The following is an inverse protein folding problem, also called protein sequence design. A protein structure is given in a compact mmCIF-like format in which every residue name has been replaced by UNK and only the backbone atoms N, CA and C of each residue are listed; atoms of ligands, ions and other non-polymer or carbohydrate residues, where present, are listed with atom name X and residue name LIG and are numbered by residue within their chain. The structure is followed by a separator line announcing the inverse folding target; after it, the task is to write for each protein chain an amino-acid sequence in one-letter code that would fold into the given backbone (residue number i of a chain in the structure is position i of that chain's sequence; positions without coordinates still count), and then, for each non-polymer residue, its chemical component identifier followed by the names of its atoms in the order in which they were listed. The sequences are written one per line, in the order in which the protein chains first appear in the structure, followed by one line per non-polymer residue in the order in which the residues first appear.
data_IF_942348492866
#
_entry.id   IF_942348492866
#
_cell.length_a   1.000
_cell.length_b   1.000
_cell.length_c   1.000
_cell.angle_alpha   90.00
_cell.angle_beta   90.00
_cell.angle_gamma   90.00
#
_symmetry.space_group_name_H-M   'P 1'
#
loop_
_entity.id
_entity.type
_entity.pdbx_description
1 polymer ?
#
# COMPACT_ATOMS: atom_id res chain seq x y z
N UNK A 1 -8.71 -12.73 29.99
CA UNK A 1 -7.73 -13.05 29.11
C UNK A 1 -8.33 -11.47 28.35
N UNK A 2 -7.93 -10.19 28.02
CA UNK A 2 -7.89 -8.86 27.54
C UNK A 2 -8.82 -9.68 26.18
N UNK A 3 -9.83 -8.98 25.92
CA UNK A 3 -10.50 -8.85 24.43
C UNK A 3 -9.66 -8.13 23.53
N UNK A 4 -10.07 -8.62 21.69
CA UNK A 4 -9.64 -8.24 20.84
C UNK A 4 -9.15 -6.54 21.23
N UNK A 5 -7.76 -6.54 20.72
CA UNK A 5 -7.56 -4.69 20.27
C UNK A 5 -8.24 -4.61 19.16
N UNK A 6 -8.60 -3.09 18.57
CA UNK A 6 -9.86 -2.48 17.90
C UNK A 6 -8.61 -1.72 17.04
N UNK A 7 -8.80 -2.06 15.59
CA UNK A 7 -7.91 -0.87 14.69
C UNK A 7 -9.24 0.15 14.52
N UNK A 8 -8.68 1.13 14.88
CA UNK A 8 -9.75 2.43 14.35
C UNK A 8 -9.89 3.12 13.00
N UNK A 9 -10.64 3.74 12.11
CA UNK A 9 -10.48 4.40 11.41
C UNK A 9 -9.69 5.68 11.67
N UNK A 10 -9.02 6.01 10.88
CA UNK A 10 -8.10 7.00 11.69
C UNK A 10 -8.39 8.90 11.49
N UNK A 11 -9.81 8.72 10.90
CA UNK A 11 -9.89 10.52 10.84
C UNK A 11 -11.24 10.25 12.06
N UNK A 12 -11.25 9.08 13.16
CA UNK A 12 -11.71 9.29 14.50
C UNK A 12 -11.04 9.44 15.15
N UNK A 13 -9.53 8.60 15.17
CA UNK A 13 -8.64 9.53 16.14
C UNK A 13 -8.57 11.35 15.55
N UNK A 14 -8.23 11.72 14.48
CA UNK A 14 -8.15 12.74 14.20
C UNK A 14 -9.37 14.09 15.14
N UNK A 15 -10.49 13.33 14.86
CA UNK A 15 -11.91 13.80 15.16
C UNK A 15 -11.69 14.02 16.85
N UNK A 16 -11.30 13.06 17.66
CA UNK A 16 -10.76 12.72 18.98
C UNK A 16 -9.56 14.04 19.38
N UNK A 17 -8.89 14.27 18.74
CA UNK A 17 -7.25 14.95 19.25
C UNK A 17 -8.48 16.45 18.64
N UNK A 18 -9.36 16.77 17.81
CA UNK A 18 -9.27 18.22 17.62
C UNK A 18 -10.46 18.48 18.90
N UNK A 19 -11.18 17.54 19.54
CA UNK A 19 -12.48 17.41 20.41
C UNK A 19 -10.95 17.49 21.36
N UNK A 20 -10.01 17.06 22.34
CA UNK A 20 -8.85 17.61 22.86
C UNK A 20 -8.61 15.86 23.31
N UNK A 21 -9.42 14.76 22.89
CA UNK A 21 -8.70 13.60 23.55
C UNK A 21 -7.53 13.23 22.48
N UNK A 22 -6.47 14.36 22.76
CA UNK A 22 -5.41 14.07 21.77
C UNK A 22 -4.55 12.67 21.94
N UNK A 23 -4.15 11.83 23.07
CA UNK A 23 -3.74 11.00 23.62
C UNK A 23 -3.44 9.50 22.61
N UNK A 24 -4.52 9.68 21.69
CA UNK A 24 -4.56 8.20 20.84
C UNK A 24 -3.52 8.86 19.69
N UNK A 25 -4.28 9.83 18.95
CA UNK A 25 -3.58 10.37 17.83
C UNK A 25 -1.53 10.68 18.27
N UNK A 26 -1.23 11.47 19.53
CA UNK A 26 -0.20 11.61 19.95
C UNK A 26 0.57 10.34 20.23
N UNK A 27 0.31 9.11 20.27
CA UNK A 27 0.77 7.82 20.93
C UNK A 27 1.46 6.89 19.83
N UNK A 28 0.22 7.35 18.42
CA UNK A 28 0.63 7.09 17.51
C UNK A 28 1.64 7.62 16.51
N UNK A 29 1.60 8.70 16.55
CA UNK A 29 2.62 9.66 16.28
C UNK A 29 3.99 9.45 16.57
N UNK A 30 4.14 9.08 18.37
CA UNK A 30 5.62 8.86 19.06
C UNK A 30 5.68 7.46 18.41
N UNK A 31 5.14 6.47 18.43
CA UNK A 31 5.46 4.88 17.90
C UNK A 31 6.04 4.93 16.06
N UNK A 32 5.36 5.96 15.55
CA UNK A 32 5.95 5.67 14.02
C UNK A 32 7.53 6.60 14.06
N UNK A 33 7.09 7.78 14.65
CA UNK A 33 8.53 8.26 14.98
C UNK A 33 9.41 7.63 15.64
N UNK A 34 9.53 6.60 16.98
CA UNK A 34 10.05 5.53 17.12
C UNK A 34 11.08 4.72 16.70
N UNK A 35 10.16 3.97 16.02
CA UNK A 35 10.22 3.09 14.86
C UNK A 35 11.14 4.03 13.51
N UNK A 36 10.90 4.83 12.89
CA UNK A 36 11.61 5.36 11.91
C UNK A 36 13.06 5.84 12.19
N UNK A 37 13.31 6.15 13.55
CA UNK A 37 14.37 6.59 14.56
C UNK A 37 15.35 4.86 14.87
N UNK A 38 14.96 3.99 14.86
CA UNK A 38 15.86 2.96 14.90
C UNK A 38 16.67 2.87 14.46
N UNK A 39 18.16 1.90 14.29
CA UNK A 39 19.03 1.92 13.06
C UNK A 39 18.05 0.97 12.10
N UNK A 40 18.55 1.05 10.87
CA UNK A 40 18.06 0.52 9.78
C UNK A 40 18.55 -1.07 9.68
N UNK A 41 19.20 -1.37 10.44
CA UNK A 41 19.49 -2.85 10.92
C UNK A 41 18.70 -3.82 11.55
N UNK A 42 17.86 -2.71 12.48
CA UNK A 42 17.06 -3.39 13.89
C UNK A 42 15.57 -4.05 13.10
N UNK A 43 14.94 -5.05 13.46
CA UNK A 43 14.31 -6.04 12.67
C UNK A 43 12.56 -5.08 12.79
N UNK A 44 12.61 -4.34 14.00
CA UNK A 44 11.33 -3.22 14.12
C UNK A 44 11.88 -1.70 13.78
N UNK A 45 12.89 -1.60 12.92
CA UNK A 45 13.05 -0.60 12.41
C UNK A 45 11.94 0.15 11.32
N UNK A 46 11.62 1.38 10.81
CA UNK A 46 10.73 1.28 9.33
C UNK A 46 11.72 0.59 8.33
N UNK A 47 12.70 1.39 8.44
CA UNK A 47 13.59 1.05 7.22
C UNK A 47 13.11 -0.87 7.10
N UNK A 48 13.67 -1.67 8.31
CA UNK A 48 13.76 -2.56 7.79
C UNK A 48 12.44 -3.51 7.15
N UNK A 49 11.16 -3.17 7.82
CA UNK A 49 10.20 -3.46 7.85
C UNK A 49 9.54 -3.22 6.31
N UNK A 50 9.84 -1.52 5.94
CA UNK A 50 9.94 -0.94 4.63
C UNK A 50 10.24 -1.87 3.83
N UNK A 51 11.47 -2.31 3.67
CA UNK A 51 12.22 -2.92 2.51
C UNK A 51 11.94 -4.22 2.69
N UNK A 52 10.59 -4.87 3.52
CA UNK A 52 10.57 -6.38 3.11
C UNK A 52 9.64 -6.24 1.67
N UNK A 53 9.08 -4.86 1.84
CA UNK A 53 7.86 -4.86 0.62
C UNK A 53 8.99 -5.10 -0.88
N UNK A 54 9.12 -4.27 -0.92
CA UNK A 54 9.87 -4.15 -2.71
C UNK A 54 11.46 -4.14 -2.36
N UNK A 55 12.13 -3.07 -2.38
CA UNK A 55 13.42 -3.07 -2.29
C UNK A 55 13.97 -2.04 -0.91
N UNK A 56 14.86 -2.96 -0.34
CA UNK A 56 16.33 -3.50 -0.99
C UNK A 56 16.22 -5.00 -1.76
N UNK A 57 16.44 -5.57 -2.48
CA UNK A 57 16.18 -6.49 -3.68
C UNK A 57 16.80 -7.73 -2.89
N UNK A 58 16.68 -8.72 -2.80
CA UNK A 58 17.30 -10.04 -2.73
C UNK A 58 16.99 -11.67 -3.03
N UNK A 59 18.09 -12.61 -2.75
CA UNK A 59 17.45 -13.85 -3.36
C UNK A 59 17.77 -13.74 -4.89
N UNK A 60 17.30 -14.17 -5.65
CA UNK A 60 17.05 -14.52 -7.16
C UNK A 60 16.89 -12.70 -7.60
N UNK A 61 15.40 -12.50 -7.77
CA UNK A 61 15.31 -11.32 -8.05
C UNK A 61 16.37 -10.09 -7.60
N UNK A 62 17.13 -10.16 -6.80
CA UNK A 62 18.54 -9.37 -6.34
C UNK A 62 19.21 -8.72 -8.37
N UNK A 63 18.84 -9.74 -9.28
CA UNK A 63 19.23 -8.61 -10.75
C UNK A 63 18.64 -9.20 -11.36
N UNK A 64 17.22 -10.02 -11.31
CA UNK A 64 16.86 -10.67 -12.36
C UNK A 64 15.10 -10.32 -12.25
N UNK A 65 14.67 -9.87 -13.18
CA UNK A 65 13.27 -9.13 -12.95
C UNK A 65 12.21 -10.37 -13.46
N UNK A 66 12.78 -11.03 -13.75
CA UNK A 66 11.59 -12.65 -13.64
C UNK A 66 11.24 -13.11 -12.26
N UNK A 67 12.31 -12.85 -10.91
CA UNK A 67 12.08 -12.65 -9.63
C UNK A 67 11.72 -11.66 -9.20
N UNK A 68 10.44 -11.72 -8.11
CA UNK A 68 10.62 -10.62 -7.10
C UNK A 68 11.52 -10.14 -6.38
N UNK A 69 12.09 -9.15 -5.96
CA UNK A 69 13.25 -9.35 -5.40
C UNK A 69 12.80 -9.01 -3.50
N UNK A 70 11.60 -8.32 -3.49
CA UNK A 70 10.88 -8.11 -2.14
C UNK A 70 10.57 -9.61 -1.99
N UNK A 71 9.45 -8.99 -0.39
CA UNK A 71 8.58 -10.66 0.43
C UNK A 71 7.40 -10.45 -0.07
N UNK A 72 6.77 -9.00 -0.79
CA UNK A 72 5.35 -8.89 -0.90
C UNK A 72 4.99 -9.90 -2.02
N UNK A 73 3.41 -10.06 -2.22
CA UNK A 73 2.85 -10.61 -3.00
C UNK A 73 1.83 -9.70 -3.75
N UNK A 74 1.96 -10.34 -4.94
CA UNK A 74 0.79 -9.17 -6.00
C UNK A 74 0.60 -10.10 -7.13
N UNK A 75 -0.46 -10.07 -7.55
CA UNK A 75 -0.87 -10.71 -8.62
C UNK A 75 -1.62 -12.74 -7.97
N UNK A 76 -1.46 -12.41 -6.92
CA UNK A 76 -1.34 -14.62 -6.77
C UNK A 76 -2.30 -14.34 -5.28
N UNK A 77 -2.70 -15.39 -4.78
CA UNK A 77 -4.07 -15.69 -3.56
C UNK A 77 -3.05 -15.61 -2.73
N UNK A 78 -1.72 -14.97 -2.08
CA UNK A 78 -1.35 -14.84 -1.27
C UNK A 78 -1.83 -13.09 -0.85
N UNK A 79 -1.91 -12.43 -1.55
CA UNK A 79 -2.10 -11.19 -1.60
C UNK A 79 -2.67 -10.57 -0.26
N UNK A 80 -3.75 -10.56 -0.06
CA UNK A 80 -4.75 -10.27 1.18
C UNK A 80 -3.89 -11.08 2.66
N UNK A 81 -3.55 -11.88 2.70
CA UNK A 81 -2.54 -12.84 3.90
C UNK A 81 -1.24 -12.19 4.46
N UNK A 82 -0.79 -11.93 2.87
CA UNK A 82 0.87 -11.72 3.22
C UNK A 82 0.59 -10.07 3.52
N UNK A 83 0.13 -8.88 2.87
CA UNK A 83 -0.02 -7.94 3.44
C UNK A 83 -0.93 -7.55 4.93
N UNK A 84 -2.27 -8.67 5.45
CA UNK A 84 -2.26 -8.82 6.76
C UNK A 84 -1.22 -8.87 7.45
N UNK A 85 -0.12 -10.51 7.77
CA UNK A 85 0.88 -10.20 8.38
C UNK A 85 1.71 -8.91 8.31
N UNK A 86 1.95 -8.62 7.20
CA UNK A 86 2.68 -7.11 7.11
C UNK A 86 2.63 -5.91 8.14
N UNK A 87 1.24 -5.61 7.96
CA UNK A 87 0.22 -4.63 9.13
C UNK A 87 0.96 -5.67 10.33
N UNK A 88 0.64 -6.57 10.88
CA UNK A 88 0.75 -7.04 12.20
C UNK A 88 2.22 -6.68 12.28
N UNK A 89 3.17 -6.76 11.56
CA UNK A 89 4.51 -6.77 12.00
C UNK A 89 4.89 -5.49 12.22
N UNK A 90 4.11 -4.18 11.26
CA UNK A 90 4.65 -3.29 11.73
C UNK A 90 3.94 -2.34 12.76
N UNK A 91 2.55 -2.89 13.24
CA UNK A 91 1.79 -3.00 14.40
C UNK A 91 2.60 -3.28 15.44
N UNK A 92 3.09 -4.67 15.63
CA UNK A 92 4.09 -5.03 16.63
C UNK A 92 5.19 -3.84 16.89
N UNK A 93 5.99 -3.96 15.67
CA UNK A 93 6.88 -2.85 15.96
C UNK A 93 6.78 -1.37 16.91
N UNK A 94 5.79 -1.16 16.17
CA UNK A 94 5.09 0.46 16.94
C UNK A 94 5.01 0.26 18.44
N UNK A 95 3.91 -1.22 18.73
CA UNK A 95 3.84 -1.60 19.85
C UNK A 95 5.24 -1.72 20.67
N UNK A 96 6.55 -2.27 20.09
CA UNK A 96 8.10 -2.03 21.15
C UNK A 96 8.65 -0.74 21.26
N UNK A 97 7.99 0.75 21.19
CA UNK A 97 8.01 1.95 21.45
C UNK A 97 7.83 1.99 22.97
N UNK A 98 8.76 2.83 23.54
CA UNK A 98 8.42 2.44 24.74
C UNK A 98 6.68 3.84 24.95
N UNK A 99 5.86 3.62 25.84
CA UNK A 99 4.70 3.74 26.29
C UNK A 99 3.67 3.96 25.20
N UNK A 100 3.61 3.37 23.52
CA UNK A 100 3.18 2.93 22.92
C UNK A 100 2.70 1.49 22.93
N UNK A 101 2.68 0.69 23.97
CA UNK A 101 2.35 -0.77 24.06
C UNK A 101 0.99 -1.26 23.68
N UNK A 102 -0.23 -0.32 23.93
CA UNK A 102 -1.32 -0.05 23.43
C UNK A 102 -1.51 0.52 21.84
N UNK A 103 -1.01 0.79 21.08
CA UNK A 103 -1.15 1.65 20.01
C UNK A 103 -1.98 0.36 18.92
N UNK A 104 -2.83 0.35 18.23
CA UNK A 104 -2.73 -0.03 17.11
C UNK A 104 -3.05 0.73 16.21
N UNK A 105 -2.27 -0.02 14.54
CA UNK A 105 -2.86 0.40 13.43
C UNK A 105 -3.78 1.41 13.32
N UNK A 106 -4.34 2.18 12.93
CA UNK A 106 -5.56 2.59 12.64
C UNK A 106 -6.03 2.10 11.13
N UNK A 107 -6.64 2.42 10.55
CA UNK A 107 -7.45 2.28 8.62
C UNK A 107 -7.64 3.83 8.69
N UNK A 108 -6.65 4.38 7.35
CA UNK A 108 -7.32 5.28 6.27
C UNK A 108 -8.74 5.00 5.74
N UNK A 109 -10.31 4.97 6.12
CA UNK A 109 -11.40 4.53 5.37
C UNK A 109 -11.69 5.35 4.17
N UNK A 110 -11.02 4.87 2.80
CA UNK A 110 -11.08 5.38 1.96
C UNK A 110 -12.25 5.44 0.98
N UNK A 111 -12.90 5.24 1.74
CA UNK A 111 -14.54 5.16 0.94
C UNK A 111 -15.58 5.71 1.98
N UNK A 112 -14.63 6.54 2.77
CA UNK A 112 -15.47 7.23 3.56
C UNK A 112 -16.30 8.92 3.29
N UNK A 113 -17.27 9.39 3.19
CA UNK A 113 -17.58 10.75 2.76
C UNK A 113 -16.84 12.41 2.97
N UNK A 114 -15.95 11.85 4.09
CA UNK A 114 -14.97 12.77 4.33
C UNK A 114 -13.89 12.83 3.37
N UNK A 115 -13.71 11.29 2.73
CA UNK A 115 -12.23 11.14 1.55
C UNK A 115 -12.98 11.13 0.52
N UNK A 116 -13.72 11.20 0.67
CA UNK A 116 -14.64 11.28 -0.99
C UNK A 116 -14.84 12.96 -1.42
N UNK A 117 -14.67 13.69 -0.21
CA UNK A 117 -15.41 15.09 0.13
C UNK A 117 -14.05 16.09 -0.27
N UNK A 118 -13.04 15.84 0.81
CA UNK A 118 -11.91 16.31 1.03
C UNK A 118 -10.40 15.68 0.99
N UNK A 119 -10.50 14.41 0.32
CA UNK A 119 -9.35 13.55 0.15
C UNK A 119 -8.86 12.57 1.36
N UNK A 120 -7.45 12.98 1.04
CA UNK A 120 -6.32 12.64 2.58
C UNK A 120 -6.83 12.83 3.77
N UNK A 121 -6.74 12.33 4.71
CA UNK A 121 -6.31 12.99 6.36
C UNK A 121 -5.55 13.82 6.57
N UNK A 122 -5.63 15.04 7.05
CA UNK A 122 -4.88 15.98 6.70
C UNK A 122 -3.80 16.11 7.74
N UNK A 123 -3.39 14.73 8.46
CA UNK A 123 -2.13 14.62 9.65
C UNK A 123 -1.40 14.04 8.11
N UNK A 124 -1.95 13.28 7.09
CA UNK A 124 -0.74 12.96 6.10
C UNK A 124 -0.20 14.23 5.41
N UNK A 125 -0.59 15.24 5.40
CA UNK A 125 -0.01 16.85 4.88
C UNK A 125 0.13 17.33 5.27
N UNK A 126 0.32 17.44 6.53
CA UNK A 126 0.99 17.87 7.78
C UNK A 126 2.87 18.23 7.70
N UNK A 127 3.74 18.88 7.00
CA UNK A 127 5.20 18.54 7.13
C UNK A 127 5.84 18.18 9.02
N UNK A 128 5.04 19.05 9.53
CA UNK A 128 5.79 19.51 10.76
C UNK A 128 4.24 18.54 12.10
N UNK A 129 4.42 18.04 13.00
CA UNK A 129 3.78 17.64 14.15
C UNK A 129 3.86 18.49 15.19
N UNK A 130 3.29 19.19 15.91
CA UNK A 130 3.34 20.13 17.31
C UNK A 130 2.61 19.27 18.27
N UNK A 131 3.15 18.90 19.69
CA UNK A 131 2.48 18.00 20.41
C UNK A 131 1.97 19.10 21.54
N UNK A 132 0.97 18.65 23.00
CA UNK A 132 0.10 19.33 23.63
C UNK A 132 1.01 20.04 24.28
N UNK A 133 2.15 19.25 24.50
CA UNK A 133 3.32 20.05 25.67
C UNK A 133 4.05 21.15 24.89
N UNK A 134 3.88 21.28 23.49
CA UNK A 134 4.34 22.56 23.07
C UNK A 134 5.69 22.00 22.28
N UNK A 135 6.01 20.77 22.16
CA UNK A 135 7.12 19.99 21.74
C UNK A 135 6.69 19.37 19.92
N UNK A 136 7.74 20.03 19.19
CA UNK A 136 7.87 20.40 17.38
C UNK A 136 8.69 18.89 16.67
N UNK A 137 7.89 18.55 16.13
CA UNK A 137 8.88 17.41 15.10
C UNK A 137 8.31 17.59 13.66
N UNK A 138 9.04 16.79 12.96
CA UNK A 138 8.91 16.58 11.60
C UNK A 138 8.01 15.38 11.72
N UNK A 139 6.96 15.08 10.80
CA UNK A 139 5.77 14.47 11.08
C UNK A 139 6.40 13.12 10.60
N UNK A 140 5.98 12.01 11.11
CA UNK A 140 6.90 10.95 10.61
C UNK A 140 5.70 10.41 9.88
N UNK A 141 4.31 10.86 9.96
CA UNK A 141 3.29 10.23 8.71
C UNK A 141 3.49 11.16 7.38
N UNK A 142 3.91 12.28 7.24
CA UNK A 142 3.82 13.11 6.26
C UNK A 142 4.92 12.41 5.11
N UNK A 143 5.92 11.93 5.38
CA UNK A 143 7.35 11.15 4.65
C UNK A 143 8.06 10.94 5.43
N UNK A 144 8.79 9.80 5.22
CA UNK A 144 10.23 9.05 5.47
C UNK A 144 11.35 9.06 5.10
N UNK A 145 12.25 9.52 5.83
CA UNK A 145 14.00 10.20 5.51
C UNK A 145 14.71 9.03 5.33
N UNK A 146 15.47 8.18 4.66
CA UNK A 146 16.18 7.15 4.32
C UNK A 146 17.42 7.01 4.97
N UNK A 147 17.18 6.07 5.93
CA UNK A 147 18.70 5.86 6.91
C UNK A 147 19.97 5.10 5.85
N UNK A 148 19.71 4.94 4.99
CA UNK A 148 20.48 3.97 3.95
C UNK A 148 20.88 4.13 2.72
N UNK A 149 21.45 4.08 1.91
CA UNK A 149 21.41 3.63 0.78
C UNK A 149 20.16 2.35 0.16
N UNK A 150 20.11 2.37 -0.95
CA UNK A 150 19.53 1.30 -1.43
C UNK A 150 19.75 0.97 -2.92
N UNK A 151 19.74 0.19 -3.65
CA UNK A 151 20.07 0.19 -4.88
C UNK A 151 19.89 -0.46 -5.93
N UNK A 152 19.12 -0.13 -6.49
CA UNK A 152 18.17 -1.20 -7.92
C UNK A 152 19.44 -1.77 -8.70
N UNK A 153 19.42 -3.36 -8.88
CA UNK A 153 20.11 -4.07 -9.36
C UNK A 153 19.81 -4.33 -11.04
N UNK A 154 18.27 -4.28 -11.23
CA UNK A 154 17.25 -4.48 -12.29
C UNK A 154 18.06 -3.74 -13.22
N UNK A 155 18.40 -2.50 -13.51
CA UNK A 155 18.45 -1.33 -14.57
C UNK A 155 19.38 -1.80 -15.33
N UNK A 156 19.49 -2.13 -16.86
CA UNK A 156 18.62 -1.22 -17.40
C UNK A 156 17.46 -2.26 -18.48
N UNK A 157 16.84 -3.48 -17.64
CA UNK A 157 15.58 -3.35 -18.40
C UNK A 157 14.65 -4.41 -17.86
N UNK A 158 13.49 -4.50 -17.51
CA UNK A 158 12.68 -3.20 -18.93
C UNK A 158 12.46 -2.08 -17.10
N UNK A 159 12.68 -1.65 -15.75
CA UNK A 159 12.34 -0.96 -15.17
C UNK A 159 13.13 0.48 -14.96
N UNK A 160 12.47 1.34 -14.73
CA UNK A 160 13.33 2.73 -14.25
C UNK A 160 14.56 2.43 -12.51
N UNK A 161 15.45 3.75 -12.81
CA UNK A 161 16.25 2.98 -11.71
C UNK A 161 15.52 3.43 -10.23
N UNK A 162 15.18 2.70 -9.45
CA UNK A 162 14.47 3.43 -7.94
C UNK A 162 15.80 3.45 -7.07
N UNK A 163 16.69 2.88 -7.26
CA UNK A 163 18.01 3.54 -6.17
C UNK A 163 18.13 4.89 -5.22
N UNK A 164 18.02 4.78 -4.34
CA UNK A 164 17.68 5.75 -3.24
C UNK A 164 18.80 5.91 -2.13
N UNK A 165 19.09 7.46 -2.66
CA UNK A 165 20.31 8.15 -1.16
C UNK A 165 19.95 7.64 -0.18
N UNK A 166 20.82 7.77 0.85
CA UNK A 166 20.68 8.40 2.23
C UNK A 166 20.23 9.69 2.05
N UNK A 167 19.42 10.24 3.11
CA UNK A 167 18.88 11.41 3.64
C UNK A 167 17.35 11.57 2.29
N UNK A 168 17.55 10.77 1.14
CA UNK A 168 16.05 10.58 0.16
C UNK A 168 15.13 10.90 1.05
N UNK A 169 13.80 11.76 0.88
CA UNK A 169 12.61 11.25 1.35
C UNK A 169 11.75 11.28 0.28
N UNK A 170 10.84 10.11 1.25
CA UNK A 170 9.63 9.48 -0.19
C UNK A 170 8.63 11.21 -0.34
N UNK A 171 8.38 11.18 -1.52
CA UNK A 171 6.92 11.81 -2.08
C UNK A 171 5.79 11.21 -2.87
N UNK A 172 4.89 11.67 -2.42
CA UNK A 172 3.37 11.86 -3.02
C UNK A 172 3.41 12.59 -4.62
N UNK A 173 2.08 12.25 -5.18
CA UNK A 173 1.93 13.04 -6.20
C UNK A 173 1.41 14.53 -5.34
N UNK A 174 1.91 15.54 -6.33
CA UNK A 174 2.48 15.68 -7.84
C UNK A 174 4.01 15.62 -7.88
N UNK A 175 4.79 15.07 -7.08
CA UNK A 175 6.48 15.11 -6.63
C UNK A 175 6.93 13.71 -7.39
N UNK A 176 8.23 13.63 -7.94
CA UNK A 176 8.56 12.80 -8.53
C UNK A 176 9.70 12.10 -7.42
N UNK A 177 9.87 11.03 -6.96
CA UNK A 177 11.08 10.33 -6.54
C UNK A 177 11.92 9.47 -7.11
N UNK A 178 11.97 9.80 -8.68
CA UNK A 178 13.25 9.02 -9.50
C UNK A 178 14.42 9.70 -9.11
N UNK A 179 15.23 9.18 -8.29
CA UNK A 179 16.41 10.16 -8.01
C UNK A 179 17.81 8.76 -8.66
N UNK A 180 17.36 8.23 -9.80
CA UNK A 180 18.66 7.46 -10.27
C UNK A 180 19.39 8.20 -11.02
N UNK A 181 20.86 7.77 -11.45
CA UNK A 181 21.72 8.51 -11.97
C UNK A 181 21.09 9.29 -13.31
N UNK A 182 20.33 8.56 -14.14
CA UNK A 182 19.24 9.25 -15.04
C UNK A 182 18.47 9.97 -15.11
N UNK A 183 17.51 10.01 -13.69
CA UNK A 183 16.74 10.81 -13.75
C UNK A 183 16.80 11.85 -12.92
N UNK A 184 17.67 11.47 -12.24
CA UNK A 184 17.79 13.10 -10.62
C UNK A 184 17.64 14.36 -11.41
N UNK A 185 17.89 14.67 -12.23
CA UNK A 185 18.23 15.71 -13.19
C UNK A 185 16.58 16.70 -13.23
N UNK A 186 15.53 15.85 -14.13
CA UNK A 186 14.18 15.18 -14.56
C UNK A 186 13.67 15.88 -13.34
N UNK A 187 13.81 14.79 -12.33
CA UNK A 187 13.02 15.36 -11.17
C UNK A 187 13.53 15.77 -9.96
N UNK A 188 14.60 16.43 -10.42
CA UNK A 188 14.93 18.37 -9.56
C UNK A 188 14.54 19.05 -10.06
N UNK A 189 14.19 19.55 -11.26
CA UNK A 189 13.09 20.52 -12.59
C UNK A 189 12.02 20.51 -12.15
N UNK A 190 11.14 18.78 -12.25
CA UNK A 190 10.14 18.83 -11.87
C UNK A 190 9.87 19.12 -10.66
N UNK A 191 10.49 18.71 -9.39
CA UNK A 191 9.89 19.62 -8.29
C UNK A 191 10.21 20.53 -7.88
N UNK A 192 11.21 21.25 -8.54
CA UNK A 192 11.08 22.66 -8.56
C UNK A 192 9.91 23.77 -8.71
N UNK A 193 9.23 23.24 -9.91
CA UNK A 193 7.85 23.38 -10.33
C UNK A 193 7.29 23.71 -9.33
N UNK A 194 7.00 22.15 -8.81
CA UNK A 194 5.82 22.06 -8.05
C UNK A 194 6.05 22.53 -6.48
N UNK A 195 7.29 23.19 -5.82
CA UNK A 195 7.65 23.73 -4.50
C UNK A 195 7.23 25.03 -4.99
N UNK A 196 7.28 25.68 -6.52
CA UNK A 196 6.77 26.91 -6.73
C UNK A 196 5.36 27.15 -6.64
N UNK A 197 4.58 26.46 -6.77
CA UNK A 197 3.36 26.02 -6.12
C UNK A 197 2.85 26.51 -4.69
N UNK A 198 3.64 26.10 -4.20
CA UNK A 198 3.45 26.23 -2.44
C UNK A 198 2.94 24.79 -1.78
N UNK A 199 3.22 24.83 -0.65
CA UNK A 199 2.59 24.13 -0.03
C UNK A 199 1.22 23.37 -0.19
N UNK A 200 0.10 24.43 0.27
CA UNK A 200 -1.17 24.17 0.07
C UNK A 200 -1.76 23.95 -0.86
N UNK A 201 -1.57 24.47 -2.12
CA UNK A 201 -1.90 24.25 -3.58
C UNK A 201 -1.11 22.55 -4.20
N UNK A 202 0.00 21.99 -3.30
CA UNK A 202 0.41 21.00 -3.60
C UNK A 202 -0.71 19.99 -2.96
N UNK A 203 -1.06 20.50 -1.80
CA UNK A 203 -1.68 19.69 -1.01
C UNK A 203 -3.44 19.54 -1.63
N UNK A 204 -3.74 20.74 -2.05
CA UNK A 204 -4.77 20.13 -3.08
C UNK A 204 -4.75 19.47 -4.47
N UNK A 205 -3.64 19.74 -5.02
CA UNK A 205 -3.54 18.96 -6.19
C UNK A 205 -3.44 16.92 -5.70
N UNK A 206 -2.94 16.96 -4.58
CA UNK A 206 -2.94 15.50 -4.15
C UNK A 206 -3.96 15.20 -3.82
N UNK A 207 -5.01 16.08 -3.06
CA UNK A 207 -6.57 15.66 -2.63
C UNK A 207 -7.51 15.26 -3.34
N UNK A 208 -7.40 16.77 -4.91
CA UNK A 208 -8.06 16.60 -6.09
C UNK A 208 -8.12 15.15 -6.74
N UNK A 209 -6.62 15.02 -7.37
CA UNK A 209 -6.35 13.54 -7.64
C UNK A 209 -6.80 12.80 -6.60
N UNK A 210 -7.12 12.64 -5.55
CA UNK A 210 -7.73 10.82 -5.21
C UNK A 210 -8.78 11.44 -5.10
N UNK A 211 -9.30 12.19 -5.23
CA UNK A 211 -11.17 12.16 -5.56
C UNK A 211 -11.51 12.32 -6.38
N UNK A 212 -10.74 12.17 -7.49
CA UNK A 212 -11.08 11.85 -8.85
C UNK A 212 -10.92 10.74 -9.60
N UNK A 213 -9.80 10.02 -8.80
CA UNK A 213 -9.77 8.56 -8.84
C UNK A 213 -10.85 7.86 -8.39
N UNK A 214 -11.30 8.26 -7.26
CA UNK A 214 -12.51 7.78 -6.15
C UNK A 214 -13.67 7.49 -6.81
N UNK A 215 -14.10 9.01 -7.29
CA UNK A 215 -15.05 9.32 -8.05
C UNK A 215 -15.70 8.63 -9.94
N UNK A 216 -14.34 8.85 -10.00
CA UNK A 216 -13.91 8.17 -12.01
C UNK A 216 -14.59 9.74 -12.35
N UNK A 217 -14.30 10.64 -12.12
CA UNK A 217 -14.17 11.92 -12.62
C UNK A 217 -13.38 12.21 -13.73
N UNK A 218 -13.45 11.49 -15.15
CA UNK A 218 -12.78 11.95 -16.07
C UNK A 218 -13.10 13.19 -16.72
N UNK A 219 -12.62 14.20 -17.71
CA UNK A 219 -12.35 15.30 -17.79
C UNK A 219 -14.01 15.62 -18.62
N UNK A 220 -14.67 14.62 -19.03
CA UNK A 220 -15.74 14.56 -19.65
C UNK A 220 -16.84 14.49 -18.42
N UNK A 221 -16.95 14.11 -17.48
CA UNK A 221 -17.71 14.61 -16.14
C UNK A 221 -18.79 13.62 -15.85
N UNK A 222 -18.40 12.49 -16.34
CA UNK A 222 -19.81 11.44 -16.25
C UNK A 222 -18.99 10.35 -14.91
N UNK A 223 -20.08 11.10 -13.67
CA UNK A 223 -20.30 10.74 -12.63
C UNK A 223 -20.67 9.40 -12.12
N UNK A 224 -19.73 8.30 -11.59
CA UNK A 224 -20.04 7.38 -11.11
C UNK A 224 -20.19 5.94 -11.76
N UNK A 225 -19.52 5.54 -12.80
CA UNK A 225 -19.01 4.36 -12.97
C UNK A 225 -17.60 3.80 -13.22
N UNK A 226 -17.01 2.96 -12.54
CA UNK A 226 -15.96 2.67 -12.86
C UNK A 226 -14.76 3.18 -12.03
N UNK A 227 -14.62 4.01 -10.91
CA UNK A 227 -14.05 4.97 -9.79
C UNK A 227 -13.74 3.73 -8.79
N UNK A 228 -12.93 3.90 -8.27
CA UNK A 228 -12.33 3.26 -7.12
C UNK A 228 -13.16 2.95 -5.74
N UNK A 229 -14.19 3.92 -5.48
CA UNK A 229 -15.30 3.41 -4.38
C UNK A 229 -16.09 2.31 -4.88
N UNK A 230 -16.51 2.51 -6.44
CA UNK A 230 -17.44 1.57 -7.01
C UNK A 230 -16.32 0.11 -6.98
N UNK A 231 -15.16 0.26 -7.09
CA UNK A 231 -14.57 -1.14 -7.13
C UNK A 231 -13.96 -1.76 -5.69
N UNK A 232 -14.40 -0.87 -4.69
CA UNK A 232 -14.33 -1.46 -3.41
C UNK A 232 -15.81 -2.30 -3.31
N UNK A 233 -16.66 -2.01 -3.52
CA UNK A 233 -18.44 -2.35 -2.96
C UNK A 233 -18.23 -3.77 -4.27
N UNK A 234 -17.86 -3.55 -5.27
CA UNK A 234 -17.71 -4.26 -6.73
C UNK A 234 -17.01 -5.70 -5.90
N UNK A 235 -15.42 -5.45 -5.02
CA UNK A 235 -14.97 -6.59 -4.89
C UNK A 235 -15.43 -7.26 -3.50
N UNK A 236 -16.28 -6.62 -2.52
CA UNK A 236 -17.06 -7.13 -1.73
C UNK A 236 -18.46 -8.74 -2.37
N UNK A 237 -18.64 -8.06 -3.68
CA UNK A 237 -19.27 -9.14 -4.85
C UNK A 237 -18.47 -10.55 -5.25
N UNK A 238 -17.16 -10.53 -5.02
CA UNK A 238 -16.42 -11.72 -5.37
C UNK A 238 -16.69 -12.82 -5.09
N UNK A 239 -17.24 -14.14 -5.55
CA UNK A 239 -17.86 -15.21 -5.24
C UNK A 239 -17.10 -16.50 -4.65
N UNK A 240 -15.69 -16.48 -4.50
CA UNK A 240 -14.53 -16.87 -3.71
C UNK A 240 -14.02 -16.07 -3.47
N UNK A 241 -12.72 -16.90 -2.52
CA UNK A 241 -11.41 -16.48 -1.93
C UNK A 241 -10.31 -15.75 -3.13
N UNK A 242 -10.50 -16.81 -4.30
CA UNK A 242 -9.23 -17.47 -5.30
C UNK A 242 -9.45 -15.95 -5.70
N UNK A 243 -11.03 -15.47 -6.35
CA UNK A 243 -10.81 -14.45 -7.56
C UNK A 243 -11.11 -13.19 -6.59
N UNK A 244 -11.77 -13.25 -5.33
CA UNK A 244 -11.23 -12.00 -4.62
C UNK A 244 -10.04 -11.79 -4.58
N UNK A 245 -9.29 -12.37 -4.11
CA UNK A 245 -7.44 -12.00 -3.46
C UNK A 245 -6.95 -11.73 -4.64
N UNK A 246 -6.88 -11.60 -6.01
CA UNK A 246 -5.64 -11.20 -6.56
C UNK A 246 -6.39 -11.19 -8.25
N UNK A 247 -5.83 -10.20 -9.15
CA UNK A 247 -5.96 -9.72 -10.30
C UNK A 247 -6.05 -10.74 -11.22
N UNK A 248 -4.82 -11.84 -11.52
CA UNK A 248 -4.40 -12.98 -12.09
C UNK A 248 -5.83 -14.00 -11.83
N UNK A 249 -6.04 -14.55 -11.18
CA UNK A 249 -7.41 -14.98 -10.74
C UNK A 249 -8.85 -14.60 -11.19
N UNK A 250 -9.04 -13.16 -11.03
CA UNK A 250 -10.32 -12.67 -11.37
C UNK A 250 -10.35 -12.43 -12.98
N UNK A 251 -9.07 -12.05 -13.63
CA UNK A 251 -9.02 -11.92 -15.00
C UNK A 251 -9.00 -13.22 -15.46
N UNK A 252 -8.16 -14.41 -15.36
CA UNK A 252 -8.80 -15.71 -15.68
C UNK A 252 -10.29 -15.75 -15.32
N UNK A 253 -11.30 -15.65 -14.40
CA UNK A 253 -12.14 -15.80 -13.96
C UNK A 253 -13.47 -15.23 -14.86
N UNK A 254 -12.97 -13.95 -15.21
CA UNK A 254 -13.73 -13.10 -16.40
C UNK A 254 -13.84 -13.41 -17.13
N UNK A 255 -12.39 -13.80 -18.34
CA UNK A 255 -12.43 -14.29 -19.63
C UNK A 255 -13.39 -15.55 -19.78
N UNK A 256 -13.25 -17.13 -18.60
CA UNK A 256 -13.81 -17.83 -18.84
C UNK A 256 -15.02 -17.95 -18.85
N UNK A 257 -16.03 -16.46 -17.80
CA UNK A 257 -17.60 -16.23 -17.20
C UNK A 257 -17.74 -15.66 -18.40
N UNK A 258 -17.54 -14.08 -18.18
CA UNK A 258 -17.92 -13.09 -18.96
C UNK A 258 -17.29 -12.73 -20.36
N UNK A 259 -16.15 -13.64 -20.88
CA UNK A 259 -15.45 -13.00 -22.16
C UNK A 259 -14.88 -11.39 -22.47
N UNK A 260 -13.93 -11.56 -20.78
CA UNK A 260 -13.36 -9.76 -20.42
C UNK A 260 -12.58 -10.05 -19.61
N UNK A 261 -11.55 -9.11 -20.19
CA UNK A 261 -10.12 -8.96 -18.86
C UNK A 261 -10.15 -8.15 -18.04
N UNK A 262 -9.55 -8.15 -17.43
CA UNK A 262 -9.04 -7.22 -16.62
C UNK A 262 -8.49 -5.91 -16.99
N UNK A 263 -8.33 -4.37 -16.83
CA UNK A 263 -9.33 -4.02 -16.25
C UNK A 263 -10.81 -4.01 -17.29
N UNK A 264 -11.98 -4.98 -16.52
CA UNK A 264 -13.12 -4.96 -17.30
C UNK A 264 -13.51 -3.26 -17.86
N UNK A 265 -14.18 -3.09 -18.72
CA UNK A 265 -15.15 -1.92 -18.77
C UNK A 265 -16.03 -2.12 -17.76
N UNK A 266 -16.45 -0.61 -17.65
CA UNK A 266 -17.97 -0.50 -16.17
C UNK A 266 -19.12 -0.82 -16.79
N UNK A 267 -18.82 -1.16 -18.41
CA UNK A 267 -20.34 -1.46 -19.10
C UNK A 267 -20.56 -2.78 -19.44
N UNK A 268 -19.72 -3.77 -19.34
CA UNK A 268 -20.04 -5.02 -19.22
C UNK A 268 -19.87 -5.52 -17.50
N UNK A 269 -21.50 -6.10 -17.52
CA UNK A 269 -21.79 -7.01 -16.61
C UNK A 269 -22.75 -8.29 -16.63
N UNK A 270 -22.49 -8.95 -16.12
CA UNK A 270 -21.82 -9.73 -14.29
C UNK A 270 -20.14 -9.56 -14.92
N UNK A 271 -19.50 -9.18 -14.15
CA UNK A 271 -18.14 -9.35 -13.85
C UNK A 271 -17.39 -9.50 -12.37
N UNK A 272 -16.57 -10.14 -12.24
CA UNK A 272 -16.10 -10.13 -10.36
C UNK A 272 -14.63 -9.16 -10.41
N UNK A 273 -14.70 -8.22 -9.76
CA UNK A 273 -13.44 -7.08 -9.33
C UNK A 273 -12.71 -7.64 -8.13
N UNK A 274 -11.30 -7.99 -8.37
CA UNK A 274 -10.43 -8.38 -7.26
C UNK A 274 -10.18 -7.46 -6.11
N UNK A 275 -9.91 -7.59 -4.66
CA UNK A 275 -9.61 -6.50 -3.61
C UNK A 275 -8.11 -5.78 -4.20
N UNK A 276 -7.31 -5.92 -4.64
CA UNK A 276 -6.16 -5.97 -5.56
C UNK A 276 -6.40 -5.03 -6.45
N UNK A 277 -7.40 -4.89 -7.10
CA UNK A 277 -7.80 -3.89 -7.94
C UNK A 277 -7.97 -2.00 -7.50
N UNK A 278 -8.94 -2.47 -6.31
CA UNK A 278 -9.43 -0.44 -5.99
C UNK A 278 -7.85 -0.34 -4.74
N UNK A 279 -7.11 -1.46 -4.63
CA UNK A 279 -6.05 -1.32 -4.10
C UNK A 279 -5.22 -0.66 -5.06
N UNK A 280 -4.84 -1.28 -6.20
CA UNK A 280 -4.12 -0.80 -7.45
C UNK A 280 -3.70 0.50 -7.69
N UNK A 281 -5.32 1.15 -7.83
CA UNK A 281 -5.43 2.17 -8.31
C UNK A 281 -5.40 3.24 -7.25
N UNK A 282 -5.54 3.05 -5.78
CA UNK A 282 -5.23 3.90 -4.56
C UNK A 282 -3.82 4.22 -4.79
N UNK A 283 -2.69 3.10 -4.78
CA UNK A 283 -1.52 3.48 -4.82
C UNK A 283 -1.22 4.51 -6.60
N UNK A 284 -1.73 4.36 -7.60
CA UNK A 284 -1.30 4.88 -8.60
C UNK A 284 -1.49 6.26 -8.43
N UNK A 285 -2.78 6.63 -7.70
CA UNK A 285 -3.46 7.83 -6.83
C UNK A 285 -2.60 8.82 -6.28
N UNK A 286 -2.11 8.49 -5.28
CA UNK A 286 -1.67 8.69 -4.32
C UNK A 286 -0.06 8.71 -4.19
N UNK A 287 0.06 7.86 -5.46
CA UNK A 287 1.95 7.59 -6.09
C UNK A 287 2.35 8.47 -7.15
N UNK A 288 1.82 9.13 -7.84
CA UNK A 288 2.01 9.93 -9.05
C UNK A 288 1.09 9.89 -10.27
N UNK A 289 0.04 8.83 -10.27
CA UNK A 289 -0.90 8.92 -11.81
C UNK A 289 -2.15 10.04 -11.36
N UNK A 290 -2.44 10.61 -12.99
CA UNK A 290 -3.79 10.75 -12.77
C UNK A 290 -4.50 10.03 -13.45
N UNK A 291 -6.22 10.21 -13.10
CA UNK A 291 -6.89 9.05 -13.57
C UNK A 291 -7.19 9.08 -15.26
N UNK A 292 -7.27 7.85 -16.06
CA UNK A 292 -7.70 8.33 -17.59
C UNK A 292 -6.27 8.01 -18.36
N UNK A 293 -4.92 8.56 -17.40
CA UNK A 293 -3.97 9.38 -18.47
C UNK A 293 -3.21 7.31 -18.57
N UNK A 294 -3.58 7.11 -19.80
CA UNK A 294 -2.70 5.67 -20.63
C UNK A 294 -1.78 6.07 -21.17
N UNK A 295 -0.75 7.35 -21.17
CA UNK A 295 0.00 7.86 -21.57
C UNK A 295 1.54 8.22 -20.54
N UNK A 296 0.54 8.76 -19.67
CA UNK A 296 1.70 9.25 -18.50
C UNK A 296 2.10 10.93 -18.83
N UNK A 297 0.85 11.17 -19.16
CA UNK A 297 0.97 12.94 -20.14
C UNK A 297 -0.10 13.66 -19.33
N UNK A 298 -0.59 13.56 -18.34
CA UNK A 298 -1.19 14.62 -17.33
C UNK A 298 -1.34 15.40 -17.21
N UNK A 299 -1.53 16.40 -16.78
CA UNK A 299 -1.47 18.07 -16.05
C UNK A 299 0.20 17.51 -15.49
N UNK A 300 0.52 16.80 -14.42
CA UNK A 300 1.98 16.81 -14.08
C UNK A 300 2.83 15.54 -14.04
N UNK A 301 3.23 15.60 -15.86
CA UNK A 301 3.56 14.47 -15.99
C UNK A 301 5.58 14.24 -15.41
N UNK A 302 5.45 13.21 -15.23
CA UNK A 302 6.18 12.62 -14.49
C UNK A 302 6.65 12.69 -13.17
N UNK A 303 5.42 12.34 -12.75
CA UNK A 303 5.13 12.39 -11.09
C UNK A 303 5.73 11.20 -11.00
N UNK A 304 6.90 10.73 -10.37
CA UNK A 304 6.81 9.40 -9.52
C UNK A 304 7.46 9.41 -8.13
N UNK A 305 6.08 9.64 -7.20
CA UNK A 305 6.78 9.06 -5.96
C UNK A 305 6.23 7.48 -5.54
N UNK A 306 6.56 7.40 -4.70
CA UNK A 306 7.05 6.32 -4.04
C UNK A 306 6.15 4.87 -3.73
N UNK A 307 4.71 5.75 -3.31
CA UNK A 307 3.42 4.94 -3.24
C UNK A 307 2.81 4.18 -4.69
N UNK A 308 3.38 4.98 -6.49
CA UNK A 308 3.20 4.40 -7.58
C UNK A 308 3.94 2.92 -7.87
N UNK A 309 4.49 2.65 -7.30
CA UNK A 309 5.38 1.22 -7.50
C UNK A 309 5.63 0.55 -6.34
N UNK A 310 5.80 -0.45 -6.67
CA UNK A 310 6.13 -1.65 -5.87
C UNK A 310 7.35 -1.89 -4.94
N UNK A 311 8.59 -1.59 -5.58
CA UNK A 311 9.76 -1.16 -5.01
C UNK A 311 9.84 -0.66 -3.79
N UNK A 312 9.42 0.84 -3.67
CA UNK A 312 9.65 1.41 -2.46
C UNK A 312 8.19 2.50 -2.19
N UNK A 313 7.44 1.74 -2.51
CA UNK A 313 6.08 2.07 -2.04
C UNK A 313 5.90 1.84 -0.24
N UNK A 314 6.55 0.89 0.01
CA UNK A 314 6.60 0.56 1.35
C UNK A 314 7.30 1.17 2.41
N UNK A 315 8.01 2.45 1.75
CA UNK A 315 8.52 3.50 2.54
C UNK A 315 8.12 4.46 2.92
N UNK A 316 6.95 4.84 2.34
CA UNK A 316 6.29 5.99 2.19
C UNK A 316 4.82 5.56 3.65
N UNK A 317 4.81 6.22 4.52
CA UNK A 317 4.31 5.70 5.83
C UNK A 317 2.81 5.70 5.60
N UNK A 318 2.00 6.06 4.40
CA UNK A 318 0.44 6.17 3.79
C UNK A 318 0.43 4.72 3.88
N UNK A 319 1.43 3.96 3.43
CA UNK A 319 0.78 2.58 2.81
C UNK A 319 0.52 1.88 3.75
N UNK A 320 0.87 2.28 4.96
CA UNK A 320 0.04 1.28 6.01
C UNK A 320 -0.87 1.30 6.42
N UNK A 321 -1.47 2.48 6.25
CA UNK A 321 -2.65 3.18 6.58
C UNK A 321 -3.76 2.76 5.50
N UNK A 322 -2.90 2.64 3.94
CA UNK A 322 -4.16 1.95 3.38
C UNK A 322 -4.10 0.67 3.00
N UNK A 323 -2.92 -0.36 3.25
CA UNK A 323 -3.10 -1.38 3.37
C UNK A 323 -3.98 -2.19 4.76
N UNK A 324 -4.03 -1.74 5.85
CA UNK A 324 -5.08 -1.20 7.31
C UNK A 324 -6.34 -1.44 6.45
N UNK A 325 -6.54 -0.11 5.72
CA UNK A 325 -8.10 -0.56 5.17
C UNK A 325 -8.14 -1.79 4.08
N UNK A 326 -7.35 -2.02 3.47
CA UNK A 326 -7.16 -3.27 2.49
C UNK A 326 -7.49 -4.01 2.93
N UNK A 327 -7.10 -4.70 4.29
CA UNK A 327 -7.19 -5.72 5.28
C UNK A 327 -8.85 -5.59 6.25
N UNK A 328 -9.32 -4.34 6.75
CA UNK A 328 -10.34 -4.00 7.08
C UNK A 328 -11.17 -4.83 5.80
N UNK A 329 -11.30 -4.21 4.56
CA UNK A 329 -12.05 -4.87 3.60
C UNK A 329 -11.54 -6.32 3.26
N UNK A 330 -10.81 -7.23 3.20
CA UNK A 330 -10.83 -8.28 3.44
C UNK A 330 -11.06 -8.98 4.77
N UNK A 331 -11.29 -8.67 5.87
CA UNK A 331 -12.31 -9.10 6.63
C UNK A 331 -13.93 -8.53 6.92
N UNK A 332 -14.36 -7.50 5.95
CA UNK A 332 -15.58 -7.49 5.47
C UNK A 332 -16.16 -8.69 4.86
N UNK A 333 -15.48 -8.68 3.73
CA UNK A 333 -15.37 -10.20 2.86
C UNK A 333 -15.53 -10.84 3.28
N UNK A 334 -14.79 -11.26 4.45
CA UNK A 334 -14.65 -13.10 5.15
C UNK A 334 -15.62 -12.59 6.01
N UNK A 335 -16.55 -12.04 6.85
CA UNK A 335 -17.66 -11.74 7.18
C UNK A 335 -19.04 -11.83 6.50
N UNK A 336 -18.95 -11.06 5.33
CA UNK A 336 -20.00 -11.69 4.75
C UNK A 336 -20.17 -12.73 4.21
N UNK A 337 -19.36 -13.58 3.44
CA UNK A 337 -19.23 -15.00 2.67
C UNK A 337 -18.92 -16.04 3.86
N UNK A 338 -18.70 -16.06 4.61
CA UNK A 338 -18.76 -16.87 5.94
C UNK A 338 -17.55 -17.26 6.12
N UNK A 339 -16.18 -16.84 6.13
CA UNK A 339 -14.47 -17.71 5.42
C UNK A 339 -14.34 -16.66 6.63
N UNK A 340 -14.54 -16.24 7.75
CA UNK A 340 -13.62 -15.75 9.07
C UNK A 340 -12.93 -16.40 9.48
N UNK A 341 -13.37 -18.21 9.52
CA UNK A 341 -12.52 -19.64 10.46
C UNK A 341 -11.81 -20.24 9.09
N UNK A 342 -11.88 -19.69 8.06
CA UNK A 342 -11.37 -20.87 6.76
C UNK A 342 -11.90 -20.60 5.48
N UNK A 343 -10.31 -20.24 4.48
CA UNK A 343 -10.84 -19.67 3.69
C UNK A 343 -10.63 -21.07 2.28
N UNK A 344 -11.02 -20.65 1.47
CA UNK A 344 -10.62 -21.69 0.22
C UNK A 344 -10.14 -21.45 -1.24
N UNK A 345 -9.10 -22.31 -1.37
CA UNK A 345 -8.46 -21.73 -2.80
C UNK A 345 -8.62 -22.97 -4.28
N UNK A 346 -8.53 -22.33 -4.97
CA UNK A 346 -8.96 -23.81 -6.01
C UNK A 346 -7.50 -23.40 -6.31
N UNK A 347 -7.23 -24.92 -6.16
CA UNK A 347 -5.73 -25.55 -6.72
C UNK A 347 -6.03 -25.40 -8.62
N UNK A 348 -4.48 -25.11 -8.27
CA UNK A 348 -3.91 -24.83 -9.51
C UNK A 348 -4.58 -23.87 -10.69
N UNK A 349 -5.31 -22.90 -10.22
CA UNK A 349 -5.98 -21.82 -10.76
C UNK A 349 -5.25 -20.39 -11.09
N UNK A 350 -5.08 -19.54 -12.32
CA UNK A 350 -4.11 -18.75 -12.01
C UNK A 350 -4.40 -17.62 -11.19
N UNK A 351 -2.46 -17.19 -10.71
CA UNK A 351 -2.86 -16.69 -9.25
C UNK A 351 -2.76 -17.60 -8.39
N UNK A 352 -2.30 -18.60 -8.36
CA UNK A 352 -1.46 -20.02 -7.72
C UNK A 352 -0.44 -20.55 -7.84
N UNK A 353 0.55 -20.10 -8.89
CA UNK A 353 1.86 -20.42 -8.89
C UNK A 353 2.72 -19.28 -8.68
N UNK A 354 4.12 -19.38 -8.19
CA UNK A 354 4.68 -18.89 -8.23
C UNK A 354 5.80 -18.09 -9.32
N UNK A 355 5.02 -17.57 -10.53
CA UNK A 355 5.67 -17.59 -11.47
C UNK A 355 4.51 -16.69 -11.97
N UNK A 356 3.34 -16.87 -11.68
CA UNK A 356 2.45 -15.56 -11.77
C UNK A 356 2.26 -14.50 -11.83
N UNK A 357 2.47 -13.00 -12.82
CA UNK A 357 2.30 -11.82 -12.37
C UNK A 357 3.89 -11.50 -12.22
N UNK A 358 4.11 -10.67 -10.62
CA UNK A 358 5.49 -10.64 -10.41
C UNK A 358 6.53 -11.38 -10.38
N UNK A 359 6.39 -12.91 -10.23
CA UNK A 359 7.37 -13.98 -10.07
C UNK A 359 7.68 -14.22 -8.99
N UNK A 360 8.41 -15.27 -8.66
CA UNK A 360 8.45 -16.07 -7.33
C UNK A 360 9.32 -15.28 -6.38
N UNK A 361 8.66 -15.02 -5.50
CA UNK A 361 9.22 -14.41 -4.13
C UNK A 361 10.85 -14.64 -3.46
N UNK A 362 11.62 -14.23 -2.51
CA UNK A 362 12.96 -14.58 -2.08
C UNK A 362 12.32 -16.20 -1.38
N UNK A 363 13.26 -16.94 -1.26
CA UNK A 363 12.29 -18.37 -1.00
C UNK A 363 11.61 -19.27 -1.23
N UNK A 364 10.63 -18.63 -2.29
CA UNK A 364 9.77 -19.72 -3.29
C UNK A 364 10.83 -20.10 -4.34
N UNK A 365 10.36 -21.72 -4.62
CA UNK A 365 10.88 -21.59 -6.00
C UNK A 365 10.12 -21.23 -7.26
N UNK A 366 10.58 -21.20 -8.22
CA UNK A 366 10.05 -21.21 -9.10
C UNK A 366 9.13 -22.73 -9.63
N UNK A 367 7.70 -21.98 -10.58
CA UNK A 367 6.92 -23.09 -10.90
C UNK A 367 6.07 -23.61 -9.13
N UNK A 368 6.01 -23.04 -8.00
CA UNK A 368 5.81 -23.79 -6.78
C UNK A 368 3.98 -23.40 -6.97
N UNK A 369 3.22 -24.36 -6.25
CA UNK A 369 1.80 -23.87 -6.04
C UNK A 369 2.07 -23.05 -4.67
N UNK A 370 1.07 -22.28 -4.54
CA UNK A 370 0.55 -21.20 -3.68
C UNK A 370 -0.69 -21.66 -3.19
N UNK A 371 -0.78 -22.09 -1.82
CA UNK A 371 -1.82 -22.06 -1.36
C UNK A 371 -1.74 -21.78 0.36
N UNK A 372 -2.48 -22.25 1.18
CA UNK A 372 -2.65 -21.50 2.83
C UNK A 372 -1.86 -22.14 3.39
N UNK A 373 -0.77 -23.13 3.36
CA UNK A 373 -0.02 -23.76 3.78
C UNK A 373 1.47 -22.66 3.28
N UNK A 374 1.25 -22.32 2.62
CA UNK A 374 2.90 -21.58 2.02
C UNK A 374 3.08 -20.34 3.03
N UNK A 375 4.09 -20.14 2.95
CA UNK A 375 4.94 -19.19 3.88
C UNK A 375 4.45 -17.98 3.76
N UNK A 376 4.06 -17.18 5.13
CA UNK A 376 4.13 -15.61 4.65
C UNK A 376 5.99 -15.75 4.75
N UNK A 377 6.85 -15.54 3.92
CA UNK A 377 7.78 -14.79 4.63
C UNK A 377 7.91 -13.51 4.39
N UNK A 378 8.88 -12.48 5.00
CA UNK A 378 9.63 -13.42 6.29
C UNK A 378 9.35 -13.64 7.84
N UNK A 379 7.55 -13.52 7.58
CA UNK A 379 7.27 -13.82 9.17
C UNK A 379 7.08 -14.83 9.53
N UNK A 380 7.23 -14.89 11.31
CA UNK A 380 6.91 -15.47 11.69
C UNK A 380 6.26 -16.02 13.02
N UNK A 381 5.10 -16.51 13.94
CA UNK A 381 4.16 -15.87 15.05
C UNK A 381 5.14 -15.79 15.66
N UNK A 382 4.91 -14.79 16.52
CA UNK A 382 5.35 -14.21 17.76
C UNK A 382 5.90 -15.10 19.10
N UNK A 383 6.72 -15.34 19.44
CA UNK A 383 7.66 -15.86 20.14
C UNK A 383 7.92 -17.86 19.70
N UNK A 384 7.91 -17.58 18.46
CA UNK A 384 8.63 -18.95 18.02
C UNK A 384 9.21 -18.87 16.26
N UNK A 385 9.57 -20.18 15.52
CA UNK A 385 10.60 -19.96 14.42
C UNK A 385 9.75 -20.16 13.48
N UNK A 386 8.55 -20.64 14.41
CA UNK A 386 7.33 -21.55 12.95
C UNK A 386 6.76 -20.07 12.00
N UNK A 387 7.50 -20.41 10.49
CA UNK A 387 6.34 -19.28 9.85
C UNK A 387 5.28 -18.96 9.85
N UNK A 388 5.13 -17.74 9.67
CA UNK A 388 3.07 -17.58 9.49
C UNK A 388 2.84 -18.06 7.34
N UNK A 389 1.47 -18.63 7.96
CA UNK A 389 0.72 -19.29 6.62
C UNK A 389 -0.71 -18.43 6.60
N UNK A 390 -1.41 -18.49 5.80
CA UNK A 390 -2.70 -17.92 5.73
C UNK A 390 -3.83 -18.97 6.28
N UNK A 391 -2.99 -20.00 6.82
CA UNK A 391 -4.42 -20.92 7.61
C UNK A 391 -4.49 -20.14 8.79
N UNK A 392 -6.03 -19.62 8.67
CA UNK A 392 -6.57 -19.38 9.82
C UNK A 392 -6.28 -20.33 11.21
N UNK A 393 -6.10 -20.01 12.56
CA UNK A 393 -6.11 -21.26 13.21
C UNK A 393 -7.01 -21.15 14.82
#
# INVERSE_FOLDING_TARGET
MAGPRVRHNFRDLQDEYDKGNKKPLETLIRAFKGIQELPPHDHNSFFFLAGLHGEPFRGAGWGNASWWGGYCNHGNVLFPTWHRAYCFALESALQSIPGCEDVTLPYWNEIEENTLERGIPETFLKKKWTFEDGGVIDNPLYSYTFQKKITDNLNPFPDADYSKGYGYKTCRYPYSGLVGPADKKKTEEHNAKINALGHDKVNEILNENVQSWLLHTDVDGVEGRGGVLEKYFNCLKAPNYTVFSNTTSATQWNEDHFNVGLPAPATVSPHVVPLESPHNDMHLAVGGYEIGDANFDGEYPGANGDMGENDTAGFDPIFYFHHCFIDAMFWQWQKKHGEVKQLHIIPQYPGTNSVDNQGPTPGTPGGAWLNLHTPLDPFKFPGTNKPMTSKVR
#
